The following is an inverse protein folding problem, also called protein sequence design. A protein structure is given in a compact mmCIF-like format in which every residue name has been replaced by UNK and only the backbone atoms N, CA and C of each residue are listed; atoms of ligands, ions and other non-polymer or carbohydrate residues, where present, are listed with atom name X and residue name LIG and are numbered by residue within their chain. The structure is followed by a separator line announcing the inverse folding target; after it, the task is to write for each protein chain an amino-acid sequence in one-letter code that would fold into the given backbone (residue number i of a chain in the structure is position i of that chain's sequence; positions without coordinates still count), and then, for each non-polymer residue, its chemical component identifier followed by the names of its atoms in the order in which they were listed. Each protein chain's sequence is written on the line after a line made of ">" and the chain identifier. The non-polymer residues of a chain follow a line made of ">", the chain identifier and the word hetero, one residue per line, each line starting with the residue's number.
data_IF_773056850084
#
_entry.id   IF_773056850084
#
_cell.length_a   1.000
_cell.length_b   1.000
_cell.length_c   1.000
_cell.angle_alpha   90.00
_cell.angle_beta   90.00
_cell.angle_gamma   90.00
#
_symmetry.space_group_name_H-M   'P 1'
#
loop_
_entity.id
_entity.type
_entity.pdbx_description
1 polymer ?
#
# COMPACT_ATOMS: atom_id res chain seq x y z
N UNK A 1 -39.44 -61.18 31.86
CA UNK A 1 -38.91 -59.83 32.10
C UNK A 1 -37.44 -59.87 32.00
N UNK A 2 -37.27 -59.29 30.98
CA UNK A 2 -35.53 -58.85 30.09
C UNK A 2 -35.96 -57.60 29.50
N UNK A 3 -34.95 -56.84 29.75
CA UNK A 3 -35.14 -55.12 29.63
C UNK A 3 -34.47 -55.09 28.19
N UNK A 4 -34.73 -55.02 26.77
CA UNK A 4 -34.25 -54.69 26.19
C UNK A 4 -33.20 -53.33 26.04
N UNK A 5 -32.01 -52.77 26.53
CA UNK A 5 -31.50 -51.58 26.42
C UNK A 5 -31.44 -50.99 24.60
N UNK A 6 -32.45 -50.46 24.75
CA UNK A 6 -31.93 -49.38 22.94
C UNK A 6 -30.69 -48.28 23.57
N UNK A 7 -29.91 -48.31 23.02
CA UNK A 7 -28.99 -47.17 22.87
C UNK A 7 -29.25 -46.86 21.80
N UNK A 8 -29.71 -45.58 21.90
CA UNK A 8 -30.17 -44.69 20.96
C UNK A 8 -28.65 -43.81 20.91
N UNK A 9 -27.70 -44.22 19.84
CA UNK A 9 -26.86 -43.44 18.84
C UNK A 9 -27.42 -42.28 18.78
N UNK A 10 -27.03 -41.15 19.68
CA UNK A 10 -27.93 -39.72 19.37
C UNK A 10 -26.39 -39.33 18.62
N UNK A 11 -26.11 -39.17 17.58
CA UNK A 11 -25.37 -38.32 16.62
C UNK A 11 -25.03 -37.00 17.31
N UNK A 12 -24.38 -36.56 17.86
CA UNK A 12 -23.90 -35.62 18.47
C UNK A 12 -23.52 -34.93 17.00
N UNK A 13 -24.29 -34.18 16.19
CA UNK A 13 -24.43 -33.03 15.57
C UNK A 13 -23.47 -31.85 16.48
N UNK A 14 -22.17 -31.96 16.83
CA UNK A 14 -21.77 -30.74 17.50
C UNK A 14 -22.07 -29.23 16.39
N UNK A 15 -22.47 -28.59 16.80
CA UNK A 15 -23.13 -27.23 16.18
C UNK A 15 -21.76 -26.59 15.75
N UNK A 16 -21.30 -27.13 14.64
CA UNK A 16 -20.63 -26.28 13.25
C UNK A 16 -20.40 -25.27 12.96
N UNK A 17 -21.85 -25.10 13.16
CA UNK A 17 -22.53 -23.11 12.32
C UNK A 17 -21.37 -22.03 13.44
N UNK A 18 -21.23 -22.44 14.40
CA UNK A 18 -19.79 -21.80 15.79
C UNK A 18 -18.62 -21.55 14.95
N UNK A 19 -18.33 -22.53 14.14
CA UNK A 19 -16.49 -22.62 13.58
C UNK A 19 -16.84 -21.84 12.21
N UNK A 20 -17.63 -21.92 11.54
CA UNK A 20 -17.58 -21.22 10.04
C UNK A 20 -18.49 -20.14 9.59
N UNK A 21 -18.15 -19.62 8.60
CA UNK A 21 -18.74 -18.33 8.34
C UNK A 21 -19.83 -18.88 7.00
N UNK A 22 -20.87 -17.69 6.90
CA UNK A 22 -21.74 -17.82 5.99
C UNK A 22 -21.45 -18.98 4.21
N UNK A 23 -20.31 -18.33 4.06
CA UNK A 23 -19.51 -18.99 3.20
C UNK A 23 -18.80 -19.88 3.29
N UNK A 24 -18.92 -20.92 4.31
CA UNK A 24 -18.70 -22.32 4.65
C UNK A 24 -17.16 -22.74 5.07
N UNK A 25 -16.13 -21.38 5.05
CA UNK A 25 -15.03 -20.95 5.75
C UNK A 25 -14.68 -20.75 7.23
N UNK A 26 -13.55 -21.00 7.90
CA UNK A 26 -13.29 -21.08 8.85
C UNK A 26 -13.45 -19.94 9.06
N UNK A 27 -13.86 -19.25 10.50
CA UNK A 27 -14.86 -18.21 10.97
C UNK A 27 -13.86 -17.00 11.08
N UNK A 28 -13.64 -15.75 10.88
CA UNK A 28 -12.78 -14.98 10.37
C UNK A 28 -12.58 -14.08 11.95
N UNK A 29 -11.37 -14.26 12.04
CA UNK A 29 -11.14 -13.58 13.79
C UNK A 29 -10.91 -12.18 14.07
N UNK A 30 -10.77 -11.12 12.64
CA UNK A 30 -9.97 -10.37 12.59
C UNK A 30 -11.37 -9.11 13.47
N UNK A 31 -10.52 -8.15 13.87
CA UNK A 31 -10.94 -6.81 14.85
C UNK A 31 -11.33 -5.82 13.69
N UNK A 32 -11.91 -4.38 13.92
CA UNK A 32 -11.60 -3.31 13.12
C UNK A 32 -10.52 -3.12 13.27
N UNK A 33 -10.15 -3.06 14.63
CA UNK A 33 -8.43 -2.31 14.86
C UNK A 33 -7.55 -3.28 14.21
N UNK A 34 -7.96 -4.40 14.24
CA UNK A 34 -6.58 -5.24 12.82
C UNK A 34 -6.78 -4.78 11.61
N UNK A 35 -8.58 -4.88 10.88
CA UNK A 35 -8.12 -4.07 9.49
C UNK A 35 -7.79 -2.93 9.50
N UNK A 36 -8.36 -2.19 10.36
CA UNK A 36 -8.01 -0.46 10.45
C UNK A 36 -6.05 -0.72 10.30
N UNK A 37 -5.26 -1.12 11.14
CA UNK A 37 -3.78 -1.36 11.01
C UNK A 37 -3.24 -1.72 10.16
N UNK A 38 -4.23 -3.20 9.20
CA UNK A 38 -3.34 -3.61 7.75
C UNK A 38 -4.07 -2.70 6.73
N UNK A 39 -4.79 -1.71 6.59
CA UNK A 39 -5.15 -0.52 5.73
C UNK A 39 -4.29 0.75 6.00
N UNK A 40 -4.31 0.53 6.95
CA UNK A 40 -2.96 2.32 7.43
C UNK A 40 -1.86 1.57 6.84
N UNK A 41 -1.32 -0.02 7.32
CA UNK A 41 -0.33 -0.33 6.96
C UNK A 41 -0.14 -0.14 5.72
N UNK A 42 -0.83 -0.59 4.52
CA UNK A 42 -1.40 -1.05 3.37
C UNK A 42 -0.83 0.57 2.39
N UNK A 43 -1.65 1.42 3.33
CA UNK A 43 -1.55 3.24 2.87
C UNK A 43 -0.21 3.76 3.30
N UNK A 44 0.46 3.55 4.78
CA UNK A 44 1.82 4.56 5.23
C UNK A 44 2.82 3.52 4.51
N UNK A 45 3.01 3.47 3.62
CA UNK A 45 4.19 2.78 3.10
C UNK A 45 5.76 3.92 2.19
N UNK A 46 5.60 3.28 1.19
CA UNK A 46 7.13 3.72 0.65
C UNK A 46 6.89 4.60 -0.66
N UNK A 47 5.40 5.12 -1.41
CA UNK A 47 4.92 6.47 -1.44
C UNK A 47 4.89 7.39 -0.59
N UNK A 48 4.73 7.42 0.92
CA UNK A 48 5.35 8.68 1.87
C UNK A 48 6.50 9.32 1.30
N UNK A 49 7.52 8.49 0.90
CA UNK A 49 8.66 8.86 1.18
C UNK A 49 9.00 10.12 -0.38
N UNK A 50 7.99 10.13 -1.40
CA UNK A 50 7.88 10.72 -2.17
C UNK A 50 7.17 11.96 -2.28
N UNK A 51 6.34 12.04 -1.82
CA UNK A 51 5.57 12.97 -1.41
C UNK A 51 5.56 14.49 -0.66
N UNK A 52 6.64 14.15 -0.42
CA UNK A 52 7.51 15.59 0.10
C UNK A 52 8.15 16.28 -1.16
N UNK A 53 8.46 15.46 -2.00
CA UNK A 53 9.58 15.95 -3.35
C UNK A 53 8.27 16.60 -3.98
N UNK A 54 6.89 15.45 -4.44
CA UNK A 54 6.11 15.34 -5.56
C UNK A 54 5.62 16.70 -4.47
N UNK A 55 5.25 17.24 -3.44
CA UNK A 55 4.36 18.50 -2.87
C UNK A 55 4.98 19.75 -3.23
N UNK A 56 6.42 19.58 -3.16
CA UNK A 56 7.85 20.74 -3.51
C UNK A 56 7.70 20.73 -5.56
N UNK A 57 7.41 20.18 -5.84
CA UNK A 57 7.27 20.12 -7.08
C UNK A 57 5.63 20.83 -7.45
N UNK A 58 4.64 20.96 -7.43
CA UNK A 58 3.79 21.35 -7.62
C UNK A 58 3.76 22.26 -6.77
N UNK A 59 4.18 22.59 -5.23
CA UNK A 59 3.73 23.71 -4.56
C UNK A 59 2.45 23.77 -3.60
N UNK A 60 2.59 24.52 -2.66
CA UNK A 60 1.29 24.93 -1.64
C UNK A 60 0.13 25.09 -2.04
N UNK A 61 -0.21 25.28 -3.38
CA UNK A 61 -1.72 25.35 -3.76
C UNK A 61 -1.87 23.94 -4.65
N UNK A 62 -1.55 23.52 -4.96
CA UNK A 62 -1.52 22.17 -6.25
C UNK A 62 -0.92 21.11 -5.69
N UNK A 63 -0.21 20.88 -4.85
CA UNK A 63 0.03 19.67 -4.21
C UNK A 63 -1.05 18.92 -2.88
N UNK A 64 -1.51 20.31 -1.97
CA UNK A 64 -2.59 19.52 -0.92
C UNK A 64 -3.48 19.54 -2.20
N UNK A 65 -4.12 20.49 -3.37
CA UNK A 65 -5.36 19.99 -3.96
C UNK A 65 -5.58 18.49 -4.74
N UNK A 66 -3.87 18.10 -5.19
CA UNK A 66 -3.82 17.01 -5.47
C UNK A 66 -3.93 16.02 -4.80
N UNK A 67 -3.51 16.00 -3.58
CA UNK A 67 -3.90 15.07 -2.42
C UNK A 67 -4.76 14.61 -1.72
N UNK A 68 -5.70 15.95 -1.70
CA UNK A 68 -7.39 16.01 -1.37
C UNK A 68 -7.96 15.18 -2.54
N UNK A 69 -7.82 15.64 -4.02
CA UNK A 69 -8.54 14.76 -4.83
C UNK A 69 -8.31 13.45 -5.02
N UNK A 70 -6.67 13.31 -5.20
CA UNK A 70 -6.70 11.73 -4.83
C UNK A 70 -7.07 10.40 -3.57
N UNK A 71 -7.20 11.30 -3.01
CA UNK A 71 -7.77 10.62 -1.14
C UNK A 71 -9.28 10.94 -1.21
N UNK A 72 -10.18 11.52 -2.35
CA UNK A 72 -11.28 11.78 -2.26
C UNK A 72 -11.96 10.32 -3.49
N UNK A 73 -10.91 10.27 -4.27
CA UNK A 73 -11.07 9.38 -5.29
C UNK A 73 -10.93 7.88 -4.70
N UNK A 74 -9.88 7.91 -3.90
CA UNK A 74 -9.45 6.71 -3.43
C UNK A 74 -10.89 6.11 -2.68
N UNK A 75 -10.72 7.15 -1.67
CA UNK A 75 -12.23 7.07 -0.59
C UNK A 75 -13.72 6.41 -2.02
N UNK A 76 -14.22 6.69 -2.81
CA UNK A 76 -14.58 6.56 -3.56
C UNK A 76 -14.88 5.20 -4.10
N UNK A 77 -13.55 5.22 -4.77
CA UNK A 77 -13.20 3.71 -4.74
C UNK A 77 -13.46 3.00 -4.00
N UNK A 78 -12.89 3.07 -2.60
CA UNK A 78 -12.90 1.62 -1.89
C UNK A 78 -14.42 1.96 -1.30
N UNK A 79 -15.10 2.35 -1.22
CA UNK A 79 -16.58 2.16 -0.85
C UNK A 79 -17.62 1.73 -1.78
N UNK A 80 -16.98 2.10 -3.37
CA UNK A 80 -17.71 1.28 -4.76
C UNK A 80 -17.06 -0.22 -4.49
N UNK A 81 -15.66 -0.50 -4.12
CA UNK A 81 -15.21 -1.60 -4.02
C UNK A 81 -15.94 -2.48 -2.58
N UNK A 82 -16.47 -2.25 -1.80
CA UNK A 82 -16.78 -2.66 -0.28
C UNK A 82 -18.17 -2.55 -0.91
N UNK A 83 -18.90 -2.18 -1.39
CA UNK A 83 -20.48 -2.27 -1.63
C UNK A 83 -20.00 -3.33 -2.97
N UNK A 84 -19.18 -3.50 -3.50
CA UNK A 84 -19.60 -4.99 -5.15
C UNK A 84 -18.53 -6.39 -4.28
N UNK A 85 -18.47 -6.02 -2.92
CA UNK A 85 -17.58 -7.30 -2.50
C UNK A 85 -18.46 -8.88 -2.26
N UNK A 86 -19.89 -8.36 -2.30
CA UNK A 86 -20.98 -9.51 -2.60
C UNK A 86 -21.70 -9.48 -3.83
N UNK A 87 -21.43 -11.01 -4.48
CA UNK A 87 -22.15 -11.04 -5.24
C UNK A 87 -23.84 -10.71 -5.60
N UNK A 88 -24.41 -10.79 -6.58
CA UNK A 88 -25.93 -10.74 -6.58
C UNK A 88 -26.52 -12.02 -6.06
N UNK A 89 -26.22 -12.77 -6.30
CA UNK A 89 -26.15 -14.25 -5.88
C UNK A 89 -26.07 -14.54 -4.06
N UNK A 90 -25.92 -13.58 -2.90
CA UNK A 90 -24.57 -13.31 -2.22
C UNK A 90 -23.80 -14.08 -1.37
N UNK A 91 -23.12 -14.93 -2.42
CA UNK A 91 -21.55 -15.12 -2.39
C UNK A 91 -20.95 -14.46 -2.28
N UNK A 92 -19.73 -14.50 -1.74
CA UNK A 92 -18.98 -13.05 -1.29
C UNK A 92 -17.32 -13.64 -2.46
N UNK A 93 -17.37 -12.15 -2.50
CA UNK A 93 -16.03 -12.09 -3.86
C UNK A 93 -14.70 -12.09 -2.87
N UNK A 94 -13.44 -13.25 -3.20
CA UNK A 94 -12.27 -12.75 -2.23
C UNK A 94 -11.48 -12.06 -3.29
N UNK A 95 -11.77 -11.48 -4.36
CA UNK A 95 -10.44 -11.14 -5.31
C UNK A 95 -11.80 -9.71 -6.19
N UNK A 96 -10.57 -9.07 -6.57
CA UNK A 96 -11.06 -8.13 -7.22
C UNK A 96 -11.99 -8.36 -8.63
N UNK A 97 -10.86 -9.54 -9.31
CA UNK A 97 -11.94 -10.16 -10.26
C UNK A 97 -13.33 -10.97 -10.22
N UNK A 98 -12.77 -11.76 -9.08
CA UNK A 98 -14.56 -12.45 -9.13
C UNK A 98 -15.19 -11.49 -8.81
N UNK A 99 -15.14 -10.56 -8.13
CA UNK A 99 -16.21 -9.29 -7.76
C UNK A 99 -16.64 -8.72 -9.69
N UNK A 100 -15.23 -8.76 -10.12
CA UNK A 100 -15.83 -8.18 -11.75
C UNK A 100 -16.63 -8.96 -12.69
N UNK A 101 -16.05 -10.32 -12.17
CA UNK A 101 -16.70 -11.77 -12.84
C UNK A 101 -18.23 -12.09 -12.63
N UNK A 102 -19.03 -11.39 -11.46
CA UNK A 102 -20.09 -11.89 -10.76
C UNK A 102 -21.05 -10.25 -11.17
N UNK A 103 -20.52 -9.28 -11.09
CA UNK A 103 -21.29 -8.05 -11.37
C UNK A 103 -21.55 -7.67 -13.15
N UNK A 104 -19.99 -7.91 -13.12
CA UNK A 104 -20.20 -6.99 -14.87
C UNK A 104 -20.09 -8.48 -16.01
N UNK A 105 -19.36 -9.17 -15.69
CA UNK A 105 -19.34 -10.44 -16.71
C UNK A 105 -18.71 -10.07 -18.20
N UNK A 106 -18.47 -11.08 -18.91
CA UNK A 106 -18.02 -11.07 -20.24
C UNK A 106 -16.52 -10.70 -20.71
N UNK A 107 -16.55 -9.56 -21.36
CA UNK A 107 -15.26 -8.67 -22.03
C UNK A 107 -14.78 -7.90 -21.14
N UNK A 108 -15.96 -7.26 -20.05
CA UNK A 108 -15.36 -6.34 -19.05
C UNK A 108 -14.32 -6.81 -18.34
N UNK A 109 -14.36 -8.42 -17.84
CA UNK A 109 -13.40 -8.56 -16.82
C UNK A 109 -12.49 -8.85 -17.28
N UNK A 110 -12.01 -9.16 -18.41
CA UNK A 110 -10.89 -9.13 -19.35
C UNK A 110 -10.51 -7.40 -18.92
N UNK A 111 -11.23 -6.17 -19.31
CA UNK A 111 -10.20 -5.20 -19.79
C UNK A 111 -10.20 -5.08 -18.24
N UNK A 112 -10.55 -5.18 -17.54
CA UNK A 112 -10.64 -4.96 -15.39
C UNK A 112 -9.39 -5.58 -15.04
N UNK A 113 -9.26 -7.20 -15.29
CA UNK A 113 -7.88 -7.67 -15.17
C UNK A 113 -6.83 -7.27 -15.63
N UNK A 114 -6.78 -7.06 -16.93
CA UNK A 114 -5.66 -5.62 -17.51
C UNK A 114 -5.24 -4.47 -16.65
N UNK A 115 -6.27 -3.73 -16.14
CA UNK A 115 -5.81 -2.67 -15.48
C UNK A 115 -5.52 -2.88 -14.35
N UNK A 116 -5.91 -3.82 -13.51
CA UNK A 116 -5.54 -4.45 -12.10
C UNK A 116 -4.35 -5.06 -12.23
N UNK A 117 -3.93 -5.78 -13.17
CA UNK A 117 -2.73 -6.70 -13.28
C UNK A 117 -1.02 -5.29 -13.87
N UNK A 118 -1.93 -4.23 -14.61
CA UNK A 118 -0.96 -3.70 -15.36
C UNK A 118 -0.57 -2.65 -13.98
N UNK A 119 -1.47 -2.59 -13.31
CA UNK A 119 -1.50 -1.46 -11.82
C UNK A 119 -0.60 -1.96 -10.98
N UNK A 120 -0.79 -3.47 -10.26
CA UNK A 120 0.60 -4.58 -9.80
C UNK A 120 1.37 -4.45 -9.66
N UNK A 121 1.77 -4.55 -11.49
CA UNK A 121 2.92 -4.63 -11.64
C UNK A 121 3.37 -3.04 -12.01
N UNK A 122 2.76 -1.41 -12.07
CA UNK A 122 3.32 -0.70 -12.00
C UNK A 122 3.58 -0.38 -10.42
N UNK A 123 3.03 -0.80 -9.63
CA UNK A 123 3.74 -0.48 -7.61
C UNK A 123 4.75 -1.83 -7.77
N UNK A 124 4.69 -2.64 -8.03
CA UNK A 124 5.87 -3.66 -7.96
C UNK A 124 6.98 -3.05 -8.72
N UNK A 125 6.98 -2.46 -9.49
CA UNK A 125 8.39 -1.84 -10.12
C UNK A 125 8.39 -0.61 -9.31
N UNK A 126 7.38 0.42 -8.81
CA UNK A 126 7.74 1.44 -8.17
C UNK A 126 8.18 0.98 -6.46
N UNK A 127 8.08 0.13 -6.00
CA UNK A 127 8.41 -0.39 -4.90
C UNK A 127 10.12 -0.91 -5.15
N UNK A 128 10.39 -1.51 -6.09
CA UNK A 128 11.55 -2.31 -6.35
C UNK A 128 12.55 -1.09 -6.82
N UNK A 129 12.15 0.13 -7.51
CA UNK A 129 13.15 1.56 -7.46
C UNK A 129 13.19 2.34 -6.02
N UNK A 130 11.87 2.33 -5.29
CA UNK A 130 12.42 2.96 -4.46
C UNK A 130 13.23 2.12 -3.12
N UNK A 131 13.08 1.07 -2.86
CA UNK A 131 13.90 0.55 -1.95
C UNK A 131 15.30 0.49 -2.54
N UNK A 132 15.56 0.29 -4.09
CA UNK A 132 16.93 0.58 -4.36
C UNK A 132 17.77 1.82 -3.87
N UNK A 133 17.24 3.08 -4.13
CA UNK A 133 17.42 4.18 -3.95
C UNK A 133 17.67 4.65 -2.62
N UNK A 134 16.45 3.75 -1.29
CA UNK A 134 16.68 4.36 0.26
C UNK A 134 18.01 3.50 0.03
N UNK A 135 18.39 2.07 -0.35
CA UNK A 135 19.52 1.38 0.41
C UNK A 135 20.93 1.93 -0.60
N UNK A 136 20.64 2.52 -1.31
CA UNK A 136 21.63 3.02 -1.75
C UNK A 136 21.84 5.06 -1.19
N UNK A 137 21.12 5.03 -0.90
CA UNK A 137 21.15 6.42 0.56
C UNK A 137 21.59 6.05 1.61
N UNK A 138 21.45 4.90 2.48
CA UNK A 138 22.22 4.32 3.29
C UNK A 138 23.66 3.96 3.09
N UNK A 139 24.27 3.54 2.36
CA UNK A 139 25.31 2.94 1.59
C UNK A 139 26.19 4.50 1.81
N UNK A 140 25.94 5.44 0.91
CA UNK A 140 26.21 6.89 0.54
C UNK A 140 25.97 7.45 1.95
N UNK A 141 25.39 7.73 2.53
CA UNK A 141 25.90 8.27 3.88
C UNK A 141 26.68 7.08 4.85
N UNK A 142 26.97 6.11 5.14
CA UNK A 142 28.16 5.48 5.79
C UNK A 142 29.34 5.85 5.59
N UNK A 143 29.51 5.42 3.75
CA UNK A 143 30.54 5.61 3.00
C UNK A 143 31.02 7.37 3.24
N UNK A 144 30.28 8.44 3.42
CA UNK A 144 30.30 9.96 4.07
C UNK A 144 30.70 10.41 4.91
N UNK A 145 30.40 9.03 6.11
CA UNK A 145 30.63 8.92 7.44
C UNK A 145 31.75 8.58 7.89
N UNK A 146 32.39 7.67 7.35
CA UNK A 146 33.98 6.74 7.29
C UNK A 146 34.45 7.56 6.67
N UNK A 147 34.44 8.15 5.50
CA UNK A 147 35.43 8.73 4.39
C UNK A 147 35.65 10.68 4.38
N UNK A 148 34.75 10.67 5.00
CA UNK A 148 34.48 12.38 5.02
C UNK A 148 33.97 12.74 3.84
N UNK A 149 32.99 13.77 4.03
CA UNK A 149 32.26 14.36 2.44
C UNK A 149 32.29 14.62 1.26
N UNK A 150 33.56 14.83 1.25
CA UNK A 150 34.42 15.00 0.14
C UNK A 150 34.70 14.05 -0.58
N UNK A 151 34.80 12.86 0.13
CA UNK A 151 34.97 11.19 -0.97
C UNK A 151 34.00 10.99 -1.91
N UNK A 152 34.07 10.47 -3.26
CA UNK A 152 33.69 10.50 -4.33
C UNK A 152 32.71 8.82 -3.78
N UNK A 153 31.61 8.71 -2.95
CA UNK A 153 31.19 7.70 -2.99
C UNK A 153 29.69 7.74 -3.85
N UNK A 154 30.23 7.28 -5.20
CA UNK A 154 28.81 6.61 -6.13
C UNK A 154 28.97 5.53 -5.96
N UNK A 155 27.53 4.54 -5.76
CA UNK A 155 26.47 3.60 -5.62
C UNK A 155 26.21 3.53 -6.55
N UNK A 156 26.33 2.01 -7.31
CA UNK A 156 24.63 1.98 -8.11
C UNK A 156 23.43 1.25 -7.38
N UNK A 157 22.36 1.68 -8.56
CA UNK A 157 21.46 1.24 -7.96
C UNK A 157 21.17 -0.34 -8.34
N UNK A 158 21.63 -0.56 -9.85
CA UNK A 158 21.32 -2.26 -10.31
C UNK A 158 21.68 -3.31 -8.98
N UNK A 159 22.48 -3.21 -8.01
CA UNK A 159 22.43 -4.25 -7.29
C UNK A 159 21.73 -4.40 -6.11
N UNK A 160 20.90 -3.32 -5.65
CA UNK A 160 20.03 -3.41 -4.99
C UNK A 160 18.56 -3.99 -5.42
N UNK A 161 18.33 -3.61 -6.63
CA UNK A 161 17.15 -3.96 -7.52
C UNK A 161 16.94 -5.45 -7.38
N UNK A 162 18.24 -5.95 -8.22
CA UNK A 162 18.50 -7.71 -8.35
C UNK A 162 18.63 -8.48 -6.89
N UNK A 163 18.85 -7.67 -5.58
CA UNK A 163 18.72 -8.47 -4.24
C UNK A 163 17.24 -8.13 -3.74
N UNK A 164 16.75 -7.09 -4.23
CA UNK A 164 15.23 -6.94 -3.38
C UNK A 164 14.15 -7.86 -4.40
N UNK A 165 14.73 -7.68 -5.86
CA UNK A 165 13.96 -8.83 -7.08
C UNK A 165 13.88 -10.47 -6.26
N UNK A 166 15.20 -10.75 -5.97
CA UNK A 166 15.84 -11.75 -5.48
C UNK A 166 14.51 -12.33 -4.10
N UNK A 167 14.72 -11.28 -3.05
CA UNK A 167 14.23 -11.38 -1.41
C UNK A 167 12.57 -11.25 -2.34
N UNK A 168 11.61 -11.11 -2.79
CA UNK A 168 10.17 -10.76 -3.21
C UNK A 168 10.52 -12.24 -3.89
N UNK A 169 11.02 -12.74 -5.14
CA UNK A 169 10.65 -14.16 -5.17
C UNK A 169 10.21 -15.53 -4.25
N UNK A 170 11.38 -15.07 -3.23
CA UNK A 170 11.60 -16.01 -2.14
C UNK A 170 10.28 -15.72 -0.97
N UNK A 171 9.71 -14.45 -0.89
CA UNK A 171 9.10 -14.12 -0.19
C UNK A 171 7.85 -14.43 -0.83
N UNK A 172 7.91 -14.93 -2.01
CA UNK A 172 6.54 -15.16 -2.77
C UNK A 172 6.36 -16.78 -2.46
N UNK A 173 6.65 -17.46 -2.05
CA UNK A 173 6.76 -19.05 -1.85
C UNK A 173 6.40 -18.91 -0.38
N UNK A 174 6.23 -18.29 0.38
CA UNK A 174 5.55 -18.26 1.48
C UNK A 174 3.76 -18.38 1.40
N UNK A 175 2.84 -19.57 1.85
CA UNK A 175 1.72 -19.41 0.84
C UNK A 175 1.02 -18.98 2.28
N UNK A 176 1.39 -18.49 3.50
CA UNK A 176 0.82 -18.40 4.43
C UNK A 176 0.62 -17.13 5.14
N UNK A 177 0.02 -15.95 5.14
CA UNK A 177 -0.04 -14.76 5.51
C UNK A 177 -0.07 -14.50 6.91
N UNK A 178 -0.62 -15.87 7.87
CA UNK A 178 -0.41 -15.23 9.65
C UNK A 178 1.78 -15.63 9.47
N UNK A 179 2.10 -15.80 8.34
CA UNK A 179 3.80 -15.63 8.74
C UNK A 179 4.10 -14.82 8.47
N UNK A 180 3.44 -13.69 7.50
CA UNK A 180 3.99 -12.08 7.04
C UNK A 180 3.43 -11.29 8.29
N UNK A 181 2.22 -11.58 9.56
CA UNK A 181 1.45 -10.41 9.77
C UNK A 181 2.89 -9.79 10.99
N UNK A 182 4.18 -10.44 11.64
CA UNK A 182 5.23 -9.68 12.05
C UNK A 182 5.60 -9.01 11.02
N UNK A 183 6.38 -9.44 9.50
CA UNK A 183 6.62 -8.37 8.85
C UNK A 183 5.75 -7.06 8.55
N UNK A 184 4.57 -7.29 8.47
CA UNK A 184 3.62 -6.03 8.27
C UNK A 184 3.75 -4.70 9.77
N UNK A 185 3.84 -5.70 11.13
CA UNK A 185 4.01 -4.97 11.94
C UNK A 185 5.34 -4.02 11.58
N UNK A 186 6.34 -4.71 11.66
CA UNK A 186 7.84 -4.10 11.48
C UNK A 186 7.89 -2.95 10.54
N UNK A 187 7.05 -3.20 9.14
CA UNK A 187 6.69 -2.09 7.70
C UNK A 187 5.34 -1.02 8.61
N UNK A 188 4.84 -1.29 9.30
CA UNK A 188 3.89 0.12 9.76
C UNK A 188 5.29 0.67 11.05
N UNK A 189 5.36 0.34 11.80
CA UNK A 189 6.43 0.78 12.64
C UNK A 189 7.55 1.57 11.63
N UNK A 190 8.07 0.64 11.07
CA UNK A 190 8.97 1.87 10.14
C UNK A 190 8.46 2.69 9.57
N UNK A 191 7.15 3.01 8.75
CA UNK A 191 6.62 3.86 8.12
C UNK A 191 6.02 4.77 9.11
N UNK A 192 5.94 4.73 10.25
CA UNK A 192 5.57 5.87 11.59
C UNK A 192 6.95 6.26 11.88
N UNK A 193 8.06 5.66 11.63
CA UNK A 193 8.98 6.55 12.16
C UNK A 193 9.92 7.25 11.00
N UNK A 194 10.20 7.05 9.98
CA UNK A 194 10.38 7.50 8.62
C UNK A 194 10.00 8.81 8.70
N UNK A 195 8.47 8.75 9.05
CA UNK A 195 7.05 9.90 8.66
C UNK A 195 7.67 11.08 10.05
N UNK A 196 7.86 10.71 11.31
CA UNK A 196 8.15 11.42 12.26
C UNK A 196 9.22 11.82 12.12
N UNK A 197 10.61 10.92 11.88
CA UNK A 197 12.12 11.76 11.33
C UNK A 197 11.71 12.86 10.21
N UNK A 198 11.07 12.91 9.35
CA UNK A 198 11.18 13.36 8.48
C UNK A 198 10.53 14.82 8.49
N UNK A 199 9.39 14.61 9.86
CA UNK A 199 8.99 15.64 10.58
C UNK A 199 9.53 16.93 11.28
N UNK A 200 10.02 15.94 12.22
CA UNK A 200 10.58 16.13 13.36
C UNK A 200 12.18 17.35 12.44
N UNK A 201 12.42 16.69 11.25
CA UNK A 201 13.85 17.17 10.89
C UNK A 201 13.09 18.72 9.79
N UNK A 202 12.12 18.49 9.36
CA UNK A 202 11.28 19.90 9.23
C UNK A 202 11.06 20.65 9.87
N UNK A 203 10.88 19.95 10.89
CA UNK A 203 10.23 21.66 12.17
C UNK A 203 11.88 21.88 12.93
N UNK A 204 12.50 20.66 12.99
CA UNK A 204 14.17 21.60 13.32
C UNK A 204 14.53 22.36 12.44
N UNK A 205 14.59 22.15 11.12
CA UNK A 205 15.22 23.22 9.97
C UNK A 205 14.40 24.59 10.15
N UNK A 206 13.05 24.82 10.08
CA UNK A 206 12.33 25.94 10.04
C UNK A 206 12.73 26.90 11.93
N UNK A 207 12.56 26.16 12.74
CA UNK A 207 13.29 26.42 13.97
C UNK A 207 14.52 27.16 13.46
N UNK A 208 15.99 26.47 13.36
CA UNK A 208 16.93 27.02 13.08
C UNK A 208 17.01 28.21 12.05
N UNK A 209 16.44 28.25 11.14
CA UNK A 209 17.20 29.08 9.53
C UNK A 209 15.63 29.94 9.76
N UNK A 210 14.98 29.93 10.35
CA UNK A 210 13.42 30.57 10.13
C UNK A 210 12.44 30.05 8.77
N UNK A 211 11.67 31.36 8.44
CA UNK A 211 11.08 30.89 7.14
C UNK A 211 11.61 31.40 6.07
N UNK A 212 13.05 31.53 6.23
CA UNK A 212 13.37 31.72 4.48
C UNK A 212 13.66 30.47 3.70
N UNK A 213 12.77 29.04 3.97
CA UNK A 213 12.84 28.44 3.14
C UNK A 213 12.38 28.60 1.81
N UNK A 214 12.23 28.75 0.54
CA UNK A 214 12.03 29.40 -0.84
C UNK A 214 10.67 28.53 -0.81
N UNK A 215 9.58 29.05 0.08
CA UNK A 215 8.18 28.47 -0.04
C UNK A 215 7.38 29.39 -2.04
N UNK A 216 7.22 28.34 -2.53
CA UNK A 216 6.64 28.53 -3.75
C UNK A 216 5.12 28.23 -3.89
N UNK A 217 4.03 29.31 -3.76
CA UNK A 217 2.90 28.68 -4.54
C UNK A 217 2.17 27.99 -5.53
N UNK A 218 3.36 27.77 -6.50
CA UNK A 218 2.99 26.58 -8.10
C UNK A 218 4.25 26.17 -8.24
N UNK A 219 5.33 25.64 -6.88
CA UNK A 219 6.04 24.84 -7.11
C UNK A 219 7.12 25.04 -7.96
N UNK A 220 8.16 24.41 -8.36
CA UNK A 220 9.29 24.89 -8.72
C UNK A 220 9.33 25.82 -9.97
N UNK A 221 10.08 26.92 -10.08
CA UNK A 221 9.89 27.64 -11.08
C UNK A 221 11.01 27.39 -12.16
N UNK A 222 10.14 28.30 -13.19
CA UNK A 222 11.28 28.00 -14.30
C UNK A 222 12.22 29.24 -14.21
N UNK A 223 13.47 29.04 -14.26
CA UNK A 223 14.85 29.49 -14.47
C UNK A 223 15.62 29.12 -14.78
N UNK A 224 16.88 29.47 -13.84
CA UNK A 224 18.67 29.01 -14.71
C UNK A 224 18.87 27.81 -14.97
N UNK A 225 18.23 27.17 -13.90
CA UNK A 225 18.46 25.35 -13.80
C UNK A 225 17.68 24.34 -13.76
N UNK A 226 16.47 25.12 -14.06
CA UNK A 226 14.81 24.30 -14.28
C UNK A 226 14.02 24.84 -15.55
N UNK A 227 13.89 24.43 -17.37
CA UNK A 227 13.68 24.63 -17.85
C UNK A 227 12.05 24.07 -18.00
N UNK A 228 11.27 24.84 -18.91
CA UNK A 228 9.93 24.42 -18.89
C UNK A 228 9.32 23.05 -18.89
N UNK A 229 10.34 22.26 -20.21
CA UNK A 229 10.38 20.79 -20.32
C UNK A 229 10.16 20.10 -18.85
N UNK A 230 11.23 20.54 -18.16
CA UNK A 230 11.73 19.93 -16.69
C UNK A 230 10.52 20.27 -15.92
N UNK A 231 10.24 21.17 -15.48
CA UNK A 231 8.95 21.58 -14.88
C UNK A 231 7.62 21.05 -14.91
N UNK A 232 7.30 21.08 -16.59
CA UNK A 232 6.41 20.02 -16.75
C UNK A 232 6.44 17.93 -16.96
N UNK A 233 7.77 17.75 -17.00
CA UNK A 233 8.09 16.66 -16.94
C UNK A 233 7.91 15.97 -14.92
N UNK A 234 8.26 16.93 -14.36
CA UNK A 234 8.57 16.91 -12.84
C UNK A 234 7.26 17.22 -12.06
N UNK A 235 5.60 18.05 -13.08
CA UNK A 235 4.90 17.79 -12.83
C UNK A 235 4.14 16.70 -12.58
N UNK A 236 4.22 16.07 -13.92
CA UNK A 236 3.60 14.62 -14.10
C UNK A 236 4.12 13.98 -13.42
N UNK A 237 5.21 13.80 -12.95
CA UNK A 237 5.84 12.78 -11.92
C UNK A 237 5.76 12.60 -10.45
N UNK A 238 5.38 14.13 -10.74
CA UNK A 238 4.91 14.37 -9.02
C UNK A 238 3.19 14.23 -9.03
N UNK A 239 2.52 14.13 -9.76
CA UNK A 239 1.16 13.94 -9.98
C UNK A 239 1.78 12.00 -9.34
N UNK A 240 2.01 11.82 -10.38
CA UNK A 240 2.45 10.13 -10.42
C UNK A 240 2.78 9.40 -8.83
N UNK A 241 3.87 10.37 -8.27
CA UNK A 241 3.93 9.69 -6.99
C UNK A 241 2.98 9.90 -6.36
N UNK A 242 2.14 10.80 -6.25
CA UNK A 242 1.00 11.15 -5.34
C UNK A 242 0.14 10.13 -5.94
N UNK A 243 -0.25 9.77 -6.87
CA UNK A 243 -1.25 8.55 -7.32
C UNK A 243 -0.58 7.12 -6.71
N UNK A 244 0.50 6.53 -6.90
CA UNK A 244 1.46 5.74 -6.52
C UNK A 244 1.17 5.64 -4.96
N UNK A 245 0.88 6.83 -4.13
CA UNK A 245 1.01 6.69 -2.98
C UNK A 245 -0.45 6.72 -2.35
N UNK A 246 -1.53 6.29 -3.41
CA UNK A 246 -2.89 6.05 -3.14
C UNK A 246 -3.32 4.79 -3.35
N UNK A 247 -1.88 3.81 -4.31
CA UNK A 247 -2.71 3.14 -4.66
C UNK A 247 -3.17 1.43 -4.18
N UNK A 248 -3.32 1.94 -3.16
CA UNK A 248 -4.06 0.75 -2.26
C UNK A 248 -5.24 0.17 -2.40
N UNK A 249 -6.28 0.83 -2.88
CA UNK A 249 -7.79 0.72 -3.18
C UNK A 249 -8.09 -0.54 -4.07
N UNK A 250 -6.99 -0.69 -4.85
CA UNK A 250 -6.91 -2.13 -5.17
C UNK A 250 -6.78 -3.77 -4.75
N UNK A 251 -6.13 -3.37 -3.76
CA UNK A 251 -5.31 -4.76 -2.49
C UNK A 251 -6.78 -4.85 -1.79
N UNK A 252 -7.81 -3.87 -1.57
CA UNK A 252 -8.50 -3.52 -0.37
C UNK A 252 -9.46 -4.93 -0.18
N UNK A 253 -10.33 -5.33 -1.63
CA UNK A 253 -11.35 -6.32 -1.53
C UNK A 253 -10.50 -7.61 -1.05
N UNK A 254 -9.36 -7.93 -1.10
CA UNK A 254 -8.35 -8.94 -0.67
C UNK A 254 -8.49 -8.98 0.38
N UNK A 255 -8.12 -8.07 0.97
CA UNK A 255 -7.77 -7.39 2.61
C UNK A 255 -9.06 -7.83 3.49
N UNK A 256 -10.26 -6.85 2.53
CA UNK A 256 -11.60 -7.15 3.16
C UNK A 256 -12.55 -8.63 3.03
N UNK A 257 -12.03 -9.22 1.66
CA UNK A 257 -12.42 -10.57 1.93
C UNK A 257 -12.17 -11.86 3.23
N UNK A 258 -11.09 -11.49 4.02
CA UNK A 258 -10.01 -12.38 4.77
C UNK A 258 -10.56 -11.60 5.98
N UNK A 259 -11.58 -10.75 6.42
CA UNK A 259 -11.95 -10.52 7.47
C UNK A 259 -13.23 -10.07 7.86
N UNK A 260 -13.78 -10.08 9.14
CA UNK A 260 -15.21 -10.59 9.51
C UNK A 260 -16.23 -9.44 8.91
N UNK A 261 -15.74 -8.46 8.89
CA UNK A 261 -16.49 -7.03 9.26
C UNK A 261 -16.76 -5.98 8.41
N UNK A 262 -17.31 -6.11 6.89
CA UNK A 262 -17.97 -5.54 6.22
C UNK A 262 -18.95 -6.11 6.38
N UNK A 263 -19.87 -5.19 6.91
CA UNK A 263 -21.21 -5.93 7.17
C UNK A 263 -22.36 -5.55 5.82
#
# INVERSE_FOLDING_TARGET
>A
MEGSFNVSMGSGAIDDSSKFDDDGRPKRTGTVLTTSAHIITAVIGSGVLSLAWATAQLGWIAGPVALIAFSAITWFASILLADCYRAPDGSRSYTYMDAVRAHLGGRKVQLCGLAQYSNLFGVTIGYAITTSISMVAIKRSNCFHRKGHDAGCHESNNPFIIIFGVMQILLSQIPNFHKLSFLSIIAAAMSFAYSFIGLGLSIAKIAKDGVSANTSLTGTIVGKDVSSRDKMWNTFSALGDIAFAYAFSIVLIEIQAKQPFFY
#
